data_IF_202569255058
#
_entry.id   IF_202569255058
#
_cell.length_a   1.000
_cell.length_b   1.000
_cell.length_c   1.000
_cell.angle_alpha   90.00
_cell.angle_beta   90.00
_cell.angle_gamma   90.00
#
_symmetry.space_group_name_H-M   'P 1'
#
loop_
_entity.id
_entity.type
_entity.pdbx_description
1 polymer ?
#
# COMPACT_ATOMS: atom_id res chain seq x y z
N UNK A 1 4.08 15.18 -76.58
CA UNK A 1 4.16 14.67 -75.83
C UNK A 1 4.46 15.36 -74.55
N UNK A 2 3.47 15.14 -73.44
CA UNK A 2 4.03 15.67 -71.62
C UNK A 2 5.11 14.36 -71.12
N UNK A 3 5.99 15.11 -70.16
CA UNK A 3 6.29 14.34 -68.49
C UNK A 3 7.23 15.33 -68.09
N UNK A 4 6.75 16.05 -66.98
CA UNK A 4 7.82 16.35 -65.94
C UNK A 4 9.15 15.86 -66.01
N UNK A 5 10.27 16.59 -64.76
CA UNK A 5 10.35 17.74 -64.02
C UNK A 5 11.30 17.90 -63.13
N UNK A 6 10.87 18.72 -62.15
CA UNK A 6 11.72 19.24 -60.59
C UNK A 6 13.32 20.15 -60.87
N UNK A 7 13.43 21.26 -60.06
CA UNK A 7 14.15 21.90 -60.01
C UNK A 7 15.48 21.87 -59.26
N UNK A 8 16.30 21.79 -59.29
CA UNK A 8 17.26 21.74 -57.62
C UNK A 8 17.94 23.39 -58.62
N UNK A 9 17.55 24.23 -57.25
CA UNK A 9 18.54 25.81 -56.71
C UNK A 9 18.57 25.55 -55.11
N UNK A 10 19.60 26.08 -55.05
CA UNK A 10 21.04 25.88 -53.71
C UNK A 10 20.48 27.63 -53.18
N UNK A 11 20.68 27.26 -51.77
CA UNK A 11 21.05 28.44 -51.16
C UNK A 11 21.59 28.37 -49.10
N UNK A 12 22.51 28.24 -49.22
CA UNK A 12 22.83 29.32 -48.13
C UNK A 12 22.26 29.66 -46.26
N UNK A 13 22.82 29.34 -45.71
CA UNK A 13 23.20 30.41 -44.40
C UNK A 13 22.34 30.39 -43.27
N UNK A 14 23.00 29.53 -42.20
CA UNK A 14 22.77 30.11 -40.76
C UNK A 14 21.34 29.73 -40.17
N UNK A 15 21.16 28.66 -38.60
CA UNK A 15 19.89 29.41 -37.60
C UNK A 15 21.18 29.96 -36.81
N UNK A 16 20.19 30.81 -36.52
CA UNK A 16 20.09 31.47 -34.85
C UNK A 16 19.90 30.68 -33.86
N UNK A 17 20.60 29.91 -33.25
CA UNK A 17 20.19 29.63 -31.66
C UNK A 17 19.64 30.70 -30.89
N UNK A 18 18.48 30.82 -31.09
CA UNK A 18 17.66 31.72 -30.56
C UNK A 18 17.50 31.10 -28.66
N UNK A 19 18.05 31.70 -27.27
CA UNK A 19 17.42 31.14 -26.54
C UNK A 19 15.91 30.93 -26.12
N UNK A 20 15.17 30.12 -26.73
CA UNK A 20 13.91 29.49 -25.84
C UNK A 20 14.00 30.11 -24.85
N UNK A 21 13.13 30.81 -23.66
CA UNK A 21 12.73 30.70 -23.01
C UNK A 21 12.35 29.80 -22.23
N UNK A 22 12.21 28.38 -22.11
CA UNK A 22 11.32 27.21 -22.27
C UNK A 22 11.25 27.43 -20.39
N UNK A 23 10.12 28.15 -19.79
CA UNK A 23 10.16 27.96 -18.67
C UNK A 23 10.17 26.31 -17.79
N UNK A 24 11.16 25.50 -17.93
CA UNK A 24 11.21 24.42 -17.91
C UNK A 24 10.33 24.54 -16.20
N UNK A 25 9.20 23.78 -15.81
CA UNK A 25 9.13 22.96 -14.37
C UNK A 25 10.57 22.82 -13.94
N UNK A 26 10.48 23.39 -12.72
CA UNK A 26 12.19 22.83 -11.65
C UNK A 26 11.54 21.52 -11.54
N UNK A 27 12.17 20.47 -12.79
CA UNK A 27 11.90 18.76 -12.41
C UNK A 27 12.50 18.03 -12.88
N UNK A 28 13.19 18.52 -13.97
CA UNK A 28 14.09 17.40 -14.23
C UNK A 28 16.26 18.28 -14.53
N UNK A 29 16.77 18.23 -13.50
CA UNK A 29 17.79 18.10 -13.36
C UNK A 29 18.32 16.99 -14.01
N UNK A 30 19.15 16.92 -15.39
CA UNK A 30 19.75 15.84 -15.50
C UNK A 30 21.22 16.11 -15.04
N UNK A 31 21.39 14.54 -13.76
CA UNK A 31 22.65 14.62 -13.06
C UNK A 31 23.97 14.47 -13.64
N UNK A 32 24.98 14.84 -13.34
CA UNK A 32 26.08 14.21 -13.28
C UNK A 32 26.89 13.00 -13.59
N UNK A 33 27.01 12.47 -14.11
CA UNK A 33 27.50 10.22 -13.66
C UNK A 33 28.09 10.48 -12.32
N UNK A 34 28.42 11.44 -11.77
CA UNK A 34 29.21 11.60 -10.01
C UNK A 34 27.83 11.30 -9.25
N UNK A 35 27.08 12.56 -9.60
CA UNK A 35 26.02 12.83 -8.97
C UNK A 35 25.05 12.10 -8.63
N UNK A 36 24.60 11.34 -9.76
CA UNK A 36 23.42 10.02 -10.54
C UNK A 36 24.22 8.73 -9.72
N UNK A 37 25.07 8.47 -9.64
CA UNK A 37 25.83 7.63 -8.69
C UNK A 37 25.60 7.43 -6.96
N UNK A 38 25.03 8.88 -7.09
CA UNK A 38 24.80 8.91 -5.60
C UNK A 38 23.26 9.19 -5.36
N UNK A 39 22.78 9.48 -6.56
CA UNK A 39 20.84 9.32 -5.75
C UNK A 39 20.33 8.15 -6.36
N UNK A 40 19.25 7.76 -5.71
CA UNK A 40 18.71 6.18 -5.64
C UNK A 40 17.49 6.94 -6.13
N UNK A 41 16.42 6.50 -7.26
CA UNK A 41 15.51 6.99 -7.24
C UNK A 41 14.03 5.50 -6.56
N UNK A 42 12.98 5.98 -6.37
CA UNK A 42 12.29 4.99 -5.43
C UNK A 42 10.73 5.77 -5.82
N UNK A 43 10.01 4.64 -6.47
CA UNK A 43 8.18 5.04 -6.50
C UNK A 43 7.77 4.78 -5.36
N UNK A 44 7.12 5.79 -4.57
CA UNK A 44 6.47 5.44 -3.80
C UNK A 44 4.85 6.25 -4.08
N UNK A 45 4.02 5.28 -3.52
CA UNK A 45 2.17 5.85 -3.80
C UNK A 45 2.16 6.86 -5.11
N UNK A 46 2.60 6.44 -6.06
CA UNK A 46 3.18 6.90 -7.36
C UNK A 46 4.06 8.34 -7.96
N UNK A 47 4.67 8.16 -6.55
CA UNK A 47 5.42 9.65 -6.46
C UNK A 47 6.40 8.74 -6.80
N UNK A 48 7.79 9.34 -7.92
CA UNK A 48 8.92 9.55 -7.56
C UNK A 48 9.73 10.49 -6.35
N UNK A 49 10.57 9.41 -5.26
CA UNK A 49 11.28 10.14 -4.75
C UNK A 49 12.97 10.10 -5.26
N UNK A 50 13.58 11.08 -4.69
CA UNK A 50 14.93 10.68 -5.12
C UNK A 50 15.76 11.03 -3.87
N UNK A 51 16.48 10.24 -3.45
CA UNK A 51 17.18 9.97 -2.55
C UNK A 51 18.54 10.57 -2.65
N UNK A 52 19.62 11.26 -1.66
CA UNK A 52 20.93 10.93 -1.69
C UNK A 52 21.43 9.95 -0.90
N UNK A 53 22.63 8.88 -1.28
CA UNK A 53 23.39 8.28 -0.02
C UNK A 53 23.80 8.47 1.10
N UNK A 54 24.56 9.75 0.63
CA UNK A 54 25.41 10.41 1.79
C UNK A 54 24.65 11.23 2.73
N UNK A 55 23.43 11.35 2.39
CA UNK A 55 22.47 12.01 3.27
C UNK A 55 22.13 11.18 4.57
N UNK A 56 22.27 11.70 5.96
CA UNK A 56 21.75 10.30 7.12
C UNK A 56 20.11 10.33 6.57
N UNK A 57 19.77 8.97 6.96
CA UNK A 57 18.14 9.06 6.95
C UNK A 57 17.80 8.73 8.08
N UNK A 58 17.10 9.12 8.50
CA UNK A 58 16.07 8.72 9.90
C UNK A 58 15.22 7.55 9.95
N UNK A 59 15.68 6.26 10.63
CA UNK A 59 15.31 5.17 10.68
C UNK A 59 14.07 5.39 11.48
N UNK A 60 12.95 5.25 10.77
CA UNK A 60 11.57 4.94 11.27
C UNK A 60 11.25 3.66 11.69
N UNK A 61 11.61 3.19 13.30
CA UNK A 61 11.46 1.98 13.60
C UNK A 61 9.46 1.72 13.37
N UNK A 62 9.27 0.49 13.20
CA UNK A 62 7.92 -0.11 13.28
C UNK A 62 6.98 0.51 14.39
N UNK A 63 7.62 0.17 15.78
CA UNK A 63 7.55 0.23 16.84
C UNK A 63 7.23 2.37 17.16
N UNK A 64 7.82 3.00 16.82
CA UNK A 64 7.97 4.81 16.91
C UNK A 64 6.91 4.56 16.14
N UNK A 65 6.65 4.71 14.91
CA UNK A 65 4.99 5.06 14.40
C UNK A 65 4.45 4.43 15.29
N UNK A 66 3.89 3.12 15.46
CA UNK A 66 2.83 2.65 17.01
C UNK A 66 3.08 3.53 18.00
N UNK A 67 3.82 4.34 18.50
CA UNK A 67 4.04 5.05 20.10
C UNK A 67 3.76 6.40 19.79
N UNK A 68 3.51 6.68 18.21
CA UNK A 68 3.36 8.33 17.85
C UNK A 68 1.84 8.02 17.92
N UNK A 69 1.04 6.41 17.11
CA UNK A 69 -0.34 6.53 16.55
C UNK A 69 -0.88 6.40 18.12
N UNK A 70 -0.47 6.21 19.15
CA UNK A 70 -0.99 6.01 20.40
C UNK A 70 -1.39 7.64 21.11
N UNK A 71 -0.28 8.27 20.73
CA UNK A 71 -0.39 9.91 21.32
C UNK A 71 -1.43 10.42 21.02
N UNK A 72 -1.77 10.58 19.82
CA UNK A 72 -2.53 11.29 19.52
C UNK A 72 -4.19 10.59 19.96
N UNK A 73 -4.81 10.42 21.18
CA UNK A 73 -6.25 10.95 21.49
C UNK A 73 -6.21 12.06 22.72
N UNK A 74 -6.06 13.46 21.72
CA UNK A 74 -6.90 13.96 22.27
C UNK A 74 -7.10 15.38 21.57
N UNK A 75 -8.82 15.04 21.28
CA UNK A 75 -9.51 15.74 20.40
C UNK A 75 -8.82 17.23 19.87
N UNK A 76 -9.11 17.61 18.55
CA UNK A 76 -9.81 18.53 18.04
C UNK A 76 -9.75 18.26 16.29
N UNK A 77 -10.65 18.56 16.00
CA UNK A 77 -10.84 18.86 14.30
C UNK A 77 -10.17 19.91 13.31
N UNK A 78 -9.48 18.91 12.46
CA UNK A 78 -9.02 19.79 11.06
C UNK A 78 -8.02 18.75 10.21
N UNK A 79 -8.40 17.92 9.14
CA UNK A 79 -7.68 17.46 8.18
C UNK A 79 -6.25 17.43 8.19
N UNK A 80 -6.22 16.27 8.61
CA UNK A 80 -4.61 15.49 7.69
C UNK A 80 -4.69 14.32 7.26
N UNK A 81 -5.61 14.14 5.79
CA UNK A 81 -5.73 13.33 5.29
C UNK A 81 -5.06 12.22 4.75
N UNK A 82 -3.87 11.69 5.55
CA UNK A 82 -3.47 10.63 4.64
C UNK A 82 -4.17 9.62 4.35
N UNK A 83 -4.59 9.17 3.27
CA UNK A 83 -5.45 8.27 3.06
C UNK A 83 -5.25 6.97 4.42
N UNK A 84 -6.34 6.32 4.64
CA UNK A 84 -6.18 5.63 5.46
C UNK A 84 -5.30 4.34 5.48
N UNK A 85 -4.97 3.61 6.69
CA UNK A 85 -4.09 2.46 5.86
C UNK A 85 -5.37 1.14 6.13
N UNK A 86 -4.95 1.04 5.04
CA UNK A 86 -5.59 -0.49 4.27
C UNK A 86 -4.82 -1.20 5.15
N UNK A 87 -5.62 -3.08 5.12
CA UNK A 87 -5.45 -4.21 5.53
C UNK A 87 -5.68 -5.14 4.32
N UNK A 88 -4.45 -6.22 3.89
CA UNK A 88 -5.61 -7.21 2.90
C UNK A 88 -5.94 -8.22 4.00
N UNK A 89 -6.83 -8.56 3.84
CA UNK A 89 -8.01 -9.42 4.82
C UNK A 89 -8.42 -10.35 3.62
N UNK A 90 -8.47 -11.66 3.88
CA UNK A 90 -8.42 -12.84 3.43
C UNK A 90 -9.50 -13.68 4.19
N UNK A 91 -11.03 -13.38 3.27
CA UNK A 91 -12.14 -14.21 4.18
C UNK A 91 -12.35 -15.28 4.17
N UNK A 92 -13.10 -16.38 4.95
CA UNK A 92 -13.15 -17.87 5.20
C UNK A 92 -14.50 -18.23 4.50
N UNK A 93 -14.46 -17.43 3.73
CA UNK A 93 -15.94 -18.27 2.91
C UNK A 93 -15.28 -19.30 1.87
N UNK A 94 -16.63 -19.66 0.69
CA UNK A 94 -15.50 -20.59 -0.34
C UNK A 94 -14.90 -20.13 -1.46
N UNK A 95 -14.92 -18.72 -1.43
CA UNK A 95 -14.40 -18.46 -2.80
C UNK A 95 -12.87 -17.83 -2.51
N UNK A 96 -12.84 -17.95 -0.81
CA UNK A 96 -11.30 -17.28 -0.37
C UNK A 96 -11.35 -15.89 -1.16
N UNK A 97 -12.05 -15.08 -0.86
CA UNK A 97 -12.16 -13.67 -1.43
C UNK A 97 -11.34 -12.79 -0.95
N UNK A 98 -10.86 -12.29 -1.62
CA UNK A 98 -9.59 -10.81 -0.53
C UNK A 98 -10.33 -9.51 -1.17
N UNK A 99 -10.23 -8.81 -0.08
CA UNK A 99 -10.32 -8.01 0.02
C UNK A 99 -9.80 -6.49 1.06
N UNK A 100 -9.57 -4.68 0.23
CA UNK A 100 -8.43 -3.99 1.49
C UNK A 100 -9.78 -3.97 1.87
N UNK A 101 -9.87 -3.62 3.51
CA UNK A 101 -10.05 -3.18 4.72
C UNK A 101 -9.75 -2.09 5.20
N UNK A 102 -9.97 -1.05 5.72
CA UNK A 102 -10.12 0.14 6.96
C UNK A 102 -10.00 -0.87 8.72
N UNK A 103 -8.32 -0.62 9.68
CA UNK A 103 -9.35 -1.04 11.03
C UNK A 103 -10.45 -0.60 11.34
N UNK A 104 -10.64 0.91 11.03
CA UNK A 104 -12.32 0.99 11.59
C UNK A 104 -13.56 0.22 11.34
N UNK A 105 -13.59 -0.90 10.15
CA UNK A 105 -14.05 -2.15 9.53
C UNK A 105 -13.76 -3.16 10.37
N UNK A 106 -13.25 -3.44 11.06
CA UNK A 106 -12.55 -4.69 12.01
C UNK A 106 -12.53 -5.03 13.06
N UNK A 107 -12.84 -5.84 13.49
CA UNK A 107 -13.58 -6.17 14.91
C UNK A 107 -12.56 -7.45 15.55
N UNK A 108 -11.50 -7.75 16.67
CA UNK A 108 -10.82 -8.82 16.77
C UNK A 108 -12.08 -9.78 17.17
N UNK A 109 -12.06 -11.14 15.93
CA UNK A 109 -12.73 -12.51 16.55
C UNK A 109 -12.15 -13.22 17.36
N UNK A 110 -13.28 -13.84 17.99
CA UNK A 110 -12.76 -15.04 19.07
C UNK A 110 -12.32 -14.33 20.60
N UNK A 111 -12.43 -13.10 20.77
CA UNK A 111 -12.27 -12.35 21.82
C UNK A 111 -13.82 -12.47 22.75
N UNK A 112 -14.46 -11.58 21.85
CA UNK A 112 -16.07 -11.38 22.50
C UNK A 112 -17.07 -12.22 22.03
N UNK A 113 -17.30 -13.51 22.88
CA UNK A 113 -18.19 -14.31 22.53
C UNK A 113 -19.77 -13.69 22.38
N UNK A 114 -19.80 -12.20 22.67
CA UNK A 114 -21.26 -11.77 22.83
C UNK A 114 -21.18 -10.97 21.69
N UNK A 115 -19.72 -10.18 21.08
CA UNK A 115 -20.04 -9.69 19.64
C UNK A 115 -20.14 -10.62 19.01
N UNK A 116 -19.22 -11.73 18.86
CA UNK A 116 -19.47 -12.89 17.72
C UNK A 116 -20.85 -13.62 17.48
N UNK A 117 -21.44 -13.83 18.57
CA UNK A 117 -23.31 -13.81 18.44
C UNK A 117 -23.74 -12.84 17.83
N UNK A 118 -23.70 -11.70 18.34
CA UNK A 118 -24.37 -10.56 17.61
C UNK A 118 -23.89 -10.62 15.98
N UNK A 119 -22.32 -10.71 15.73
CA UNK A 119 -21.78 -10.84 14.12
C UNK A 119 -22.56 -11.92 13.36
N UNK A 120 -22.84 -12.89 14.19
CA UNK A 120 -23.51 -14.08 13.07
C UNK A 120 -25.13 -13.69 12.88
N UNK A 121 -25.69 -13.14 13.50
CA UNK A 121 -27.16 -12.38 13.41
C UNK A 121 -27.14 -11.38 12.52
N UNK A 122 -25.86 -10.55 12.55
CA UNK A 122 -26.55 -9.12 11.62
C UNK A 122 -26.92 -9.78 9.88
N UNK A 123 -26.70 -10.67 9.69
CA UNK A 123 -27.16 -11.45 7.81
C UNK A 123 -28.63 -11.16 7.99
N UNK A 124 -29.19 -10.48 6.51
CA UNK A 124 -30.42 -10.06 6.38
C UNK A 124 -31.82 -11.70 6.16
N UNK A 125 -31.16 -12.66 5.90
CA UNK A 125 -31.69 -14.12 5.90
C UNK A 125 -30.86 -15.16 6.03
N UNK A 126 -31.54 -15.89 6.48
CA UNK A 126 -31.13 -17.25 6.21
C UNK A 126 -29.94 -17.69 5.60
N UNK A 127 -29.99 -17.72 4.37
CA UNK A 127 -28.56 -18.40 4.01
C UNK A 127 -27.13 -17.39 4.17
N UNK A 128 -27.39 -16.34 4.41
CA UNK A 128 -26.26 -15.46 4.14
C UNK A 128 -25.69 -15.63 5.73
N UNK A 129 -26.74 -15.96 7.14
CA UNK A 129 -26.30 -16.00 8.32
C UNK A 129 -25.86 -17.65 8.64
N UNK A 130 -25.88 -18.64 7.61
CA UNK A 130 -25.67 -19.97 7.47
C UNK A 130 -23.82 -19.63 6.95
N UNK A 131 -23.99 -19.17 6.02
CA UNK A 131 -22.56 -19.09 5.28
C UNK A 131 -21.74 -17.85 6.27
N UNK A 132 -21.80 -17.13 7.04
CA UNK A 132 -21.74 -16.56 7.73
C UNK A 132 -21.02 -17.46 9.23
N UNK A 133 -21.70 -18.69 9.70
CA UNK A 133 -21.58 -19.61 10.87
C UNK A 133 -20.56 -20.08 10.04
N UNK A 134 -20.66 -20.94 9.22
CA UNK A 134 -19.55 -21.86 8.41
C UNK A 134 -18.27 -21.13 8.22
N UNK A 135 -18.53 -19.26 8.13
CA UNK A 135 -17.12 -18.98 7.54
C UNK A 135 -16.63 -19.08 9.22
N UNK A 136 -17.31 -18.53 10.47
CA UNK A 136 -16.71 -18.16 11.43
C UNK A 136 -15.89 -19.61 12.21
N UNK A 137 -16.57 -21.11 12.04
CA UNK A 137 -15.77 -22.18 12.21
C UNK A 137 -14.92 -22.61 11.49
N UNK A 138 -14.84 -22.22 10.20
CA UNK A 138 -13.50 -22.27 9.91
C UNK A 138 -12.19 -21.33 10.36
N UNK A 139 -12.72 -20.27 10.64
CA UNK A 139 -11.79 -19.01 11.28
C UNK A 139 -11.17 -19.68 12.68
N UNK A 140 -12.33 -20.03 13.27
CA UNK A 140 -11.90 -20.53 14.73
C UNK A 140 -11.22 -22.04 14.73
N UNK A 141 -11.23 -22.65 13.75
CA UNK A 141 -10.53 -23.82 13.41
C UNK A 141 -9.32 -23.40 12.96
N UNK A 142 -9.12 -22.36 12.42
CA UNK A 142 -7.69 -21.92 11.87
C UNK A 142 -6.60 -21.14 13.06
N UNK A 143 -8.12 -20.75 13.79
CA UNK A 143 -7.48 -20.34 15.20
C UNK A 143 -6.78 -21.33 16.21
N UNK A 144 -7.18 -22.26 16.21
CA UNK A 144 -7.01 -23.50 17.20
C UNK A 144 -5.57 -24.12 16.75
N UNK A 145 -5.40 -24.16 15.39
CA UNK A 145 -4.29 -24.87 14.32
C UNK A 145 -3.37 -23.81 14.94
N UNK A 146 -2.93 -22.94 15.05
CA UNK A 146 -2.05 -21.66 15.12
C UNK A 146 -2.03 -21.40 16.36
N UNK A 147 -3.09 -21.62 17.53
CA UNK A 147 -2.62 -21.40 18.71
C UNK A 147 -2.77 -22.44 19.53
N UNK A 148 -2.94 -23.73 19.22
CA UNK A 148 -2.91 -24.50 19.72
C UNK A 148 -1.52 -25.33 20.53
N UNK A 149 -1.87 -25.07 21.63
CA UNK A 149 -0.53 -25.16 22.52
C UNK A 149 0.32 -27.06 21.90
N UNK A 150 1.62 -26.74 21.40
CA UNK A 150 1.85 -28.10 21.51
C UNK A 150 1.86 -28.82 22.87
N UNK A 151 0.81 -29.94 22.40
CA UNK A 151 0.38 -31.33 24.05
C UNK A 151 2.07 -31.50 24.29
N UNK A 152 1.90 -31.33 26.04
CA UNK A 152 3.31 -31.43 26.52
C UNK A 152 3.27 -33.06 26.26
N UNK A 153 4.35 -33.98 25.50
CA UNK A 153 5.13 -34.73 25.13
C UNK A 153 6.32 -34.73 26.51
N UNK A 154 5.61 -35.31 27.45
CA UNK A 154 6.22 -35.30 28.80
C UNK A 154 6.00 -36.23 29.73
N UNK A 155 4.85 -37.52 29.42
CA UNK A 155 4.74 -38.10 30.25
C UNK A 155 5.03 -39.77 29.59
N UNK A 156 6.28 -39.83 29.35
CA UNK A 156 7.14 -41.23 29.65
C UNK A 156 8.71 -40.99 30.24
N UNK A 157 8.26 -41.00 32.01
CA UNK A 157 9.63 -41.14 32.46
C UNK A 157 8.68 -41.96 33.58
N UNK A 158 8.52 -43.29 34.28
CA UNK A 158 8.57 -44.12 35.01
C UNK A 158 8.82 -45.60 35.01
#
# INVERSE_FOLDING_TARGET
>A
MRRKGRCHRVSTTRPSSSPCSIKHSPTRETLTYAQAQRMVEIEIEGRLHRISIFDPLEIILEDDLTAQELSECNSNKENSERPPKLFLVLFFDNKRSWQWLPKSKMVPLGVDETIDKLKMMEGRNSSIRKAVRIAFERATNHLSRVHGDPVSDFSDID
#
